data_IF_893520911067
#
_entry.id   IF_893520911067
#
_cell.length_a   1.000
_cell.length_b   1.000
_cell.length_c   1.000
_cell.angle_alpha   90.00
_cell.angle_beta   90.00
_cell.angle_gamma   90.00
#
_symmetry.space_group_name_H-M   'P 1'
#
loop_
_entity.id
_entity.type
_entity.pdbx_description
1 polymer ?
#
# COMPACT_ATOMS: atom_id res chain seq x y z
N UNK A 1 1.93 22.71 37.72
CA UNK A 1 2.85 22.07 36.67
C UNK A 1 1.50 21.37 35.36
N UNK A 2 0.85 22.21 34.63
CA UNK A 2 0.02 21.28 33.59
C UNK A 2 1.35 20.96 32.53
N UNK A 3 1.38 19.72 32.59
CA UNK A 3 1.79 18.50 31.56
C UNK A 3 2.12 18.77 30.17
N UNK A 4 2.70 19.39 29.53
CA UNK A 4 2.64 20.37 27.98
C UNK A 4 2.67 18.90 26.94
N UNK A 5 1.66 19.04 26.74
CA UNK A 5 1.52 17.70 25.55
C UNK A 5 1.81 18.03 24.30
N UNK A 6 2.33 17.43 23.50
CA UNK A 6 3.58 17.69 22.31
C UNK A 6 3.22 16.79 21.34
N UNK A 7 3.15 17.08 19.82
CA UNK A 7 2.75 15.97 18.71
C UNK A 7 3.76 16.54 18.07
N UNK A 8 4.08 15.95 16.57
CA UNK A 8 4.53 15.89 15.66
C UNK A 8 3.98 15.18 14.68
N UNK A 9 4.01 15.73 13.19
CA UNK A 9 3.65 15.08 12.15
C UNK A 9 3.77 15.39 11.17
N UNK A 10 4.39 14.77 10.09
CA UNK A 10 5.44 14.94 8.98
C UNK A 10 4.06 14.85 7.93
N UNK A 11 4.49 15.86 6.51
CA UNK A 11 3.74 15.59 5.58
C UNK A 11 5.01 15.67 4.71
N UNK A 12 4.30 15.28 3.13
CA UNK A 12 4.96 15.23 1.93
C UNK A 12 4.93 16.04 1.28
N UNK A 13 6.07 16.95 1.27
CA UNK A 13 6.58 18.01 0.34
C UNK A 13 5.70 18.04 -0.80
N UNK A 14 4.37 17.77 -2.06
CA UNK A 14 3.71 17.79 -2.31
C UNK A 14 2.05 18.68 -2.24
N UNK A 15 2.13 18.22 -0.22
CA UNK A 15 0.55 18.71 0.12
C UNK A 15 0.94 19.89 1.00
N UNK A 16 2.24 20.57 0.42
CA UNK A 16 2.81 21.54 1.29
C UNK A 16 1.82 23.44 0.46
N UNK A 17 1.79 22.94 -0.97
CA UNK A 17 1.11 24.22 -1.85
C UNK A 17 -0.43 24.28 -0.74
N UNK A 18 -1.21 23.02 -0.04
CA UNK A 18 -2.68 23.15 -0.17
C UNK A 18 -2.32 23.08 1.57
N UNK A 19 -1.20 23.38 2.00
CA UNK A 19 -1.16 23.67 4.24
C UNK A 19 -1.12 25.32 3.66
N UNK A 20 -0.40 25.65 2.89
CA UNK A 20 -0.08 27.19 3.01
C UNK A 20 -1.36 28.16 2.80
N UNK A 21 -2.07 27.68 1.49
CA UNK A 21 -3.19 28.07 1.33
C UNK A 21 -4.58 28.30 2.14
N UNK A 22 -4.72 27.00 2.85
CA UNK A 22 -5.43 26.59 3.63
C UNK A 22 -5.30 26.71 5.65
N UNK A 23 -3.78 27.45 5.32
CA UNK A 23 -2.98 27.31 6.92
C UNK A 23 -4.06 28.09 7.82
N UNK A 24 -4.19 29.67 7.57
CA UNK A 24 -5.55 30.48 8.44
C UNK A 24 -6.67 29.56 8.93
N UNK A 25 -7.66 29.17 7.68
CA UNK A 25 -8.81 27.55 8.77
C UNK A 25 -7.90 26.75 9.52
N UNK A 26 -6.76 26.34 9.47
CA UNK A 26 -6.47 25.20 10.23
C UNK A 26 -6.31 25.94 11.72
N UNK A 27 -4.90 27.05 11.73
CA UNK A 27 -4.99 27.73 12.70
C UNK A 27 -6.07 28.11 13.42
N UNK A 28 -7.12 28.90 12.73
CA UNK A 28 -8.40 29.47 13.50
C UNK A 28 -9.35 28.34 13.84
N UNK A 29 -9.01 27.24 13.59
CA UNK A 29 -9.84 25.83 14.30
C UNK A 29 -9.57 25.68 15.59
N UNK A 30 -8.07 25.50 15.12
CA UNK A 30 -7.05 24.48 16.60
C UNK A 30 -6.79 26.16 17.72
N UNK A 31 -7.19 27.12 17.13
CA UNK A 31 -7.08 28.10 18.27
C UNK A 31 -8.23 28.26 19.05
N UNK A 32 -9.45 27.48 18.65
CA UNK A 32 -10.73 27.23 18.58
C UNK A 32 -10.59 26.39 20.18
N UNK A 33 -9.74 25.52 20.13
CA UNK A 33 -9.76 24.69 21.55
C UNK A 33 -8.40 25.11 22.28
N UNK A 34 -7.63 25.93 21.93
CA UNK A 34 -6.75 25.94 23.02
C UNK A 34 -5.30 25.64 22.49
N UNK A 35 -5.39 25.03 21.42
CA UNK A 35 -3.93 24.14 20.94
C UNK A 35 -3.42 25.19 19.94
N UNK A 36 -1.97 25.50 20.67
CA UNK A 36 -1.09 25.72 19.64
C UNK A 36 -0.56 25.00 18.34
N UNK A 37 -0.15 25.59 17.14
CA UNK A 37 0.35 25.11 15.76
C UNK A 37 1.10 25.73 15.11
N UNK A 38 2.53 24.99 15.04
CA UNK A 38 3.43 25.66 14.18
C UNK A 38 3.45 24.49 13.17
N UNK A 39 4.01 24.97 11.58
CA UNK A 39 4.49 25.10 10.42
C UNK A 39 6.02 24.73 10.26
N UNK A 40 6.69 23.38 10.03
CA UNK A 40 7.97 23.88 9.51
C UNK A 40 7.92 23.05 7.98
N UNK A 41 8.32 24.52 7.21
CA UNK A 41 8.26 23.68 5.62
C UNK A 41 9.83 23.56 5.19
N UNK A 42 10.93 23.87 6.15
CA UNK A 42 12.04 22.90 6.00
C UNK A 42 12.01 21.60 6.01
N UNK A 43 12.04 21.07 7.12
CA UNK A 43 11.51 20.10 7.64
C UNK A 43 10.46 19.06 7.22
N UNK A 44 9.25 19.70 6.75
CA UNK A 44 7.70 19.00 6.04
C UNK A 44 7.15 18.51 7.70
N UNK A 45 7.02 19.27 8.57
CA UNK A 45 6.88 19.06 9.74
C UNK A 45 5.66 20.05 10.27
N UNK A 46 4.90 19.50 10.55
CA UNK A 46 3.39 20.19 11.96
C UNK A 46 3.90 20.19 13.35
N UNK A 47 3.93 20.70 14.47
CA UNK A 47 4.09 20.94 15.47
C UNK A 47 2.79 21.07 16.30
N UNK A 48 1.94 20.33 17.07
CA UNK A 48 0.81 20.76 18.18
C UNK A 48 1.68 20.84 19.25
N UNK A 49 0.78 21.87 19.90
CA UNK A 49 1.59 21.83 21.56
C UNK A 49 -0.19 22.23 22.41
N UNK A 50 -0.43 21.85 23.62
CA UNK A 50 -1.25 21.96 24.87
C UNK A 50 -0.54 23.80 24.84
N UNK A 51 -2.02 24.35 24.94
CA UNK A 51 -1.26 25.63 26.49
C UNK A 51 -2.23 25.72 27.51
N UNK A 52 -1.93 26.54 28.32
CA UNK A 52 -2.43 26.70 29.39
C UNK A 52 -4.09 27.51 28.97
N UNK A 53 -4.45 27.51 27.92
CA UNK A 53 -5.86 27.77 27.42
C UNK A 53 -6.33 26.82 27.18
N UNK A 54 -5.93 25.57 26.98
CA UNK A 54 -6.76 24.12 26.50
C UNK A 54 -7.91 23.95 27.70
N UNK A 55 -8.84 23.95 27.28
CA UNK A 55 -9.88 23.38 28.41
C UNK A 55 -10.29 21.80 28.15
N UNK A 56 -10.04 21.12 26.97
CA UNK A 56 -10.14 19.95 27.24
C UNK A 56 -8.79 19.21 26.49
N UNK A 57 -8.14 18.19 27.31
CA UNK A 57 -7.08 17.80 27.39
C UNK A 57 -6.74 16.68 25.91
N UNK A 58 -8.25 16.24 26.05
CA UNK A 58 -8.25 15.41 24.98
C UNK A 58 -8.32 15.61 23.74
N UNK A 59 -9.32 16.73 23.13
CA UNK A 59 -9.06 17.53 22.16
C UNK A 59 -7.48 17.87 21.24
N UNK A 60 -6.12 17.54 21.98
CA UNK A 60 -4.98 17.37 21.62
C UNK A 60 -5.04 16.17 20.68
N UNK A 61 -5.21 14.83 20.81
CA UNK A 61 -5.65 13.79 20.13
C UNK A 61 -6.29 13.83 18.97
N UNK A 62 -7.27 14.48 18.71
CA UNK A 62 -8.46 14.70 17.68
C UNK A 62 -7.62 15.53 17.11
N UNK A 63 -6.62 16.70 17.22
CA UNK A 63 -6.16 17.53 16.47
C UNK A 63 -4.97 16.39 15.76
N UNK A 64 -4.04 15.87 16.29
CA UNK A 64 -3.13 15.27 16.07
C UNK A 64 -3.73 14.06 14.71
N UNK A 65 -4.66 13.47 15.13
CA UNK A 65 -5.73 12.83 14.19
C UNK A 65 -5.95 14.11 13.23
N UNK A 66 -6.54 14.94 13.36
CA UNK A 66 -6.83 15.52 12.10
C UNK A 66 -5.60 16.01 10.80
N UNK A 67 -4.71 16.37 11.80
CA UNK A 67 -3.41 16.79 10.93
C UNK A 67 -2.64 15.35 9.87
N UNK A 68 -2.62 14.40 10.88
CA UNK A 68 -2.84 12.99 10.43
C UNK A 68 -3.66 12.77 9.30
N UNK A 69 -4.87 13.27 8.87
CA UNK A 69 -5.61 13.19 7.82
C UNK A 69 -5.07 14.01 6.80
N UNK A 70 -4.81 15.76 6.99
CA UNK A 70 -4.67 16.52 6.29
C UNK A 70 -2.97 16.02 5.32
N UNK A 71 -2.50 15.32 6.32
CA UNK A 71 -1.06 14.83 5.99
C UNK A 71 -1.39 14.16 4.65
N UNK A 72 -1.95 12.97 5.12
CA UNK A 72 -2.58 11.99 3.83
C UNK A 72 -3.41 12.43 2.36
N UNK A 73 -3.71 14.12 2.55
CA UNK A 73 -4.41 14.82 1.53
C UNK A 73 -5.83 14.45 1.34
N UNK A 74 -5.99 14.54 2.64
CA UNK A 74 -7.94 14.46 3.06
C UNK A 74 -8.44 15.94 3.08
N UNK A 75 -9.32 16.19 2.46
CA UNK A 75 -9.87 17.47 2.45
C UNK A 75 -9.79 18.35 4.29
N UNK A 76 -9.80 19.45 4.18
CA UNK A 76 -9.66 20.16 5.65
C UNK A 76 -11.11 20.07 6.25
N UNK A 77 -12.22 19.82 5.16
CA UNK A 77 -13.40 20.19 6.01
C UNK A 77 -13.70 18.60 6.78
N UNK A 78 -13.14 17.43 5.81
CA UNK A 78 -13.65 16.54 6.17
C UNK A 78 -12.64 15.66 7.09
N UNK A 79 -11.63 16.58 7.46
CA UNK A 79 -10.69 16.16 8.56
C UNK A 79 -11.37 16.82 9.51
N UNK A 80 -11.95 17.97 9.56
CA UNK A 80 -12.00 17.98 11.02
C UNK A 80 -13.80 18.03 11.53
N UNK A 81 -14.05 16.72 10.89
CA UNK A 81 -14.90 16.02 11.55
C UNK A 81 -14.82 15.12 12.22
N UNK A 82 -13.35 15.06 12.80
CA UNK A 82 -13.02 14.28 14.09
C UNK A 82 -12.93 14.65 14.99
N UNK A 83 -13.34 16.14 15.37
CA UNK A 83 -13.75 16.58 16.61
C UNK A 83 -15.39 16.82 16.71
N UNK A 84 -15.76 15.96 16.22
CA UNK A 84 -17.37 16.06 16.34
C UNK A 84 -17.37 14.44 17.21
N UNK A 85 -18.47 14.63 17.94
CA UNK A 85 -18.56 13.43 19.04
C UNK A 85 -19.22 12.59 18.03
N UNK A 86 -18.60 11.37 18.38
CA UNK A 86 -18.74 9.63 17.95
C UNK A 86 -18.07 9.55 16.52
N UNK A 87 -17.05 10.55 15.62
CA UNK A 87 -16.82 10.73 14.68
C UNK A 87 -15.18 10.53 15.10
N UNK A 88 -14.50 9.03 14.76
CA UNK A 88 -13.13 9.13 14.85
C UNK A 88 -12.43 8.94 13.49
N UNK A 89 -10.89 8.57 13.29
CA UNK A 89 -10.31 8.61 11.94
C UNK A 89 -9.54 6.75 12.35
N UNK A 90 -9.18 6.66 11.01
CA UNK A 90 -8.44 5.17 11.07
C UNK A 90 -7.80 5.25 9.71
N UNK A 91 -6.34 5.58 9.56
CA UNK A 91 -5.41 5.36 8.64
C UNK A 91 -4.58 3.72 8.14
N UNK A 92 -4.89 3.25 6.99
CA UNK A 92 -4.93 2.05 6.87
C UNK A 92 -3.74 1.80 6.11
N UNK A 93 -2.61 1.39 6.28
CA UNK A 93 -1.25 1.41 5.28
C UNK A 93 -1.18 0.36 4.65
N UNK A 94 -2.05 0.44 3.31
CA UNK A 94 -2.03 -0.65 2.08
C UNK A 94 -1.41 -1.29 1.56
N UNK A 95 0.09 -0.45 1.69
CA UNK A 95 1.26 -0.75 0.52
C UNK A 95 2.19 -1.62 1.12
N UNK A 96 2.14 -2.31 2.45
CA UNK A 96 3.02 -3.45 2.84
C UNK A 96 2.40 -4.72 2.45
N UNK A 97 0.65 -4.76 2.08
CA UNK A 97 0.26 -6.17 1.60
C UNK A 97 0.83 -7.13 0.33
N UNK A 98 1.29 -6.01 -0.89
CA UNK A 98 1.50 -6.71 -1.83
C UNK A 98 2.65 -6.54 -2.44
N UNK A 99 3.81 -7.34 -2.37
CA UNK A 99 5.48 -7.09 -2.40
C UNK A 99 5.54 -6.67 -4.49
N UNK A 100 4.54 -6.81 -5.58
CA UNK A 100 4.39 -6.83 -6.66
C UNK A 100 3.85 -5.74 -6.96
N UNK A 101 4.27 -4.17 -7.12
CA UNK A 101 3.58 -3.11 -7.76
C UNK A 101 2.45 -3.30 -8.29
N UNK A 102 2.60 -4.04 -9.80
CA UNK A 102 1.75 -3.74 -10.69
C UNK A 102 0.30 -4.78 -10.02
N UNK A 103 0.66 -5.76 -9.16
CA UNK A 103 -0.76 -6.33 -8.45
C UNK A 103 -1.62 -5.36 -7.72
N UNK A 104 -1.09 -4.94 -6.82
CA UNK A 104 -0.62 -3.49 -6.08
C UNK A 104 -1.78 -2.56 -6.73
N UNK A 105 -1.24 -1.83 -7.63
CA UNK A 105 -1.86 -0.66 -8.42
C UNK A 105 -3.60 -1.32 -9.15
N UNK A 106 -3.31 -3.01 -9.79
CA UNK A 106 -4.59 -3.66 -9.89
C UNK A 106 -6.20 -3.60 -8.68
N UNK A 107 -5.43 -4.29 -7.32
CA UNK A 107 -6.02 -4.21 -6.69
C UNK A 107 -6.51 -2.88 -5.92
N UNK A 108 -5.90 -2.06 -5.59
CA UNK A 108 -6.01 -0.51 -5.12
C UNK A 108 -7.13 0.12 -6.48
N UNK A 109 -6.86 -0.20 -7.84
CA UNK A 109 -7.94 0.11 -8.42
C UNK A 109 -9.23 -0.79 -8.36
N UNK A 110 -9.62 -1.72 -7.68
CA UNK A 110 -10.35 -2.55 -7.69
C UNK A 110 -11.44 -2.26 -6.72
N UNK A 111 -10.67 -1.39 -5.54
CA UNK A 111 -11.10 -1.39 -4.29
C UNK A 111 -11.82 0.13 -4.28
N UNK A 112 -11.49 0.99 -5.59
CA UNK A 112 -11.79 2.34 -6.06
C UNK A 112 -13.31 1.71 -6.43
N UNK A 113 -12.69 1.29 -8.16
CA UNK A 113 -13.95 0.90 -8.91
C UNK A 113 -14.03 1.19 -10.08
N UNK A 114 -14.90 0.97 -11.12
CA UNK A 114 -15.26 1.81 -11.90
C UNK A 114 -15.56 3.44 -12.09
N UNK A 115 -15.02 4.22 -12.38
CA UNK A 115 -15.70 5.38 -12.00
C UNK A 115 -15.76 5.98 -10.49
N UNK A 116 -15.18 5.17 -9.62
CA UNK A 116 -15.38 5.52 -8.11
C UNK A 116 -16.52 4.85 -7.26
N UNK A 117 -17.64 4.15 -8.22
CA UNK A 117 -18.77 3.39 -7.52
C UNK A 117 -18.55 2.64 -6.49
N UNK A 118 -17.32 1.26 -6.35
CA UNK A 118 -17.30 0.52 -5.48
C UNK A 118 -16.95 1.63 -3.79
N UNK A 119 -16.03 2.74 -4.55
CA UNK A 119 -15.68 3.77 -2.91
C UNK A 119 -16.64 3.61 -2.45
N UNK A 120 -17.71 4.59 -3.61
CA UNK A 120 -19.09 5.46 -3.16
C UNK A 120 -20.15 4.28 -2.72
N UNK A 121 -20.43 3.51 -3.37
CA UNK A 121 -21.22 2.04 -2.17
C UNK A 121 -20.71 2.18 -0.77
N UNK A 122 -19.60 1.93 -0.63
CA UNK A 122 -18.78 1.79 0.68
C UNK A 122 -19.10 2.85 1.45
N UNK A 123 -18.95 3.96 1.05
CA UNK A 123 -19.37 5.16 2.00
C UNK A 123 -20.81 5.35 2.26
N UNK A 124 -21.53 4.89 1.50
CA UNK A 124 -23.37 5.00 1.29
C UNK A 124 -23.62 3.87 2.61
N UNK A 125 -23.32 3.02 2.87
CA UNK A 125 -23.27 1.52 3.43
C UNK A 125 -22.95 2.06 4.83
N UNK A 126 -21.36 2.49 5.19
CA UNK A 126 -20.58 2.73 6.15
C UNK A 126 -20.87 4.31 6.94
N UNK A 127 -21.35 4.77 5.66
CA UNK A 127 -21.57 6.05 6.69
C UNK A 127 -20.35 6.83 7.16
N UNK A 128 -19.38 5.89 6.52
CA UNK A 128 -18.06 6.84 6.28
C UNK A 128 -17.25 7.83 5.20
N UNK A 129 -16.60 8.18 5.69
CA UNK A 129 -15.86 9.23 4.06
C UNK A 129 -14.51 8.22 4.34
N UNK A 130 -14.32 7.63 3.08
CA UNK A 130 -13.13 7.18 2.46
C UNK A 130 -12.46 7.74 1.64
N UNK A 131 -11.04 7.90 1.95
CA UNK A 131 -9.95 8.41 0.80
C UNK A 131 -8.89 7.23 -0.03
N UNK A 132 -8.59 6.88 -1.15
CA UNK A 132 -7.62 5.92 -1.49
C UNK A 132 -6.40 6.60 -1.89
N UNK A 133 -5.26 6.72 -1.47
CA UNK A 133 -4.34 7.85 -1.76
C UNK A 133 -3.13 6.47 -1.77
N UNK A 134 -2.24 6.61 -2.84
CA UNK A 134 -1.01 6.14 -2.48
C UNK A 134 -0.66 4.78 -1.89
N UNK A 135 -0.19 4.72 -0.92
CA UNK A 135 -0.30 3.52 -0.27
C UNK A 135 -0.87 2.94 1.14
N UNK A 136 -1.93 4.39 1.20
CA UNK A 136 -2.74 4.57 2.46
C UNK A 136 -4.16 4.55 1.77
N UNK A 137 -4.92 4.41 3.50
CA UNK A 137 -6.49 4.29 3.04
C UNK A 137 -6.88 4.68 3.93
N UNK A 138 -7.82 6.46 4.05
CA UNK A 138 -8.16 7.08 5.27
C UNK A 138 -9.35 6.43 5.32
N UNK A 139 -9.86 6.89 6.53
CA UNK A 139 -11.29 6.26 6.89
C UNK A 139 -11.45 7.35 8.02
N UNK A 140 -12.60 8.49 8.01
CA UNK A 140 -13.44 8.65 8.61
C UNK A 140 -14.55 8.50 9.10
N UNK A 141 -15.18 8.51 10.06
CA UNK A 141 -16.76 8.17 10.79
C UNK A 141 -17.05 7.50 12.02
N UNK A 142 -18.07 6.38 12.07
CA UNK A 142 -18.32 6.25 13.25
C UNK A 142 -17.20 4.89 13.43
N UNK A 143 -17.07 4.14 14.57
CA UNK A 143 -16.36 3.11 15.07
C UNK A 143 -16.68 2.19 14.17
N UNK A 144 -18.18 1.59 14.09
CA UNK A 144 -18.90 0.50 13.63
C UNK A 144 -18.64 0.62 11.65
N UNK A 145 -19.03 2.06 11.63
CA UNK A 145 -18.41 1.51 10.20
C UNK A 145 -16.96 1.40 9.85
N UNK A 146 -16.06 2.11 10.04
CA UNK A 146 -14.88 1.94 10.13
C UNK A 146 -14.37 0.67 10.73
N UNK A 147 -14.68 0.08 11.10
CA UNK A 147 -14.26 -1.42 11.94
C UNK A 147 -14.96 -2.03 10.32
N UNK A 148 -15.98 -1.99 9.70
CA UNK A 148 -16.30 -2.71 8.81
C UNK A 148 -15.68 -2.52 7.60
N UNK A 149 -15.18 -1.16 7.23
CA UNK A 149 -14.53 -0.51 5.93
C UNK A 149 -13.06 -1.14 6.46
N UNK A 150 -12.65 -1.07 7.23
CA UNK A 150 -11.26 -1.96 7.23
C UNK A 150 -10.92 -3.09 7.36
N UNK A 151 -11.85 -3.58 7.43
CA UNK A 151 -12.14 -5.39 6.44
C UNK A 151 -12.17 -5.51 5.38
N UNK A 152 -13.07 -4.50 4.98
CA UNK A 152 -13.53 -4.65 3.01
C UNK A 152 -12.38 -4.16 3.00
N UNK A 153 -11.26 -3.22 3.13
CA UNK A 153 -9.92 -2.99 2.48
C UNK A 153 -9.08 -3.72 2.72
N UNK A 154 -8.78 -4.48 3.93
CA UNK A 154 -7.96 -5.77 3.87
C UNK A 154 -7.99 -6.62 3.81
N UNK A 155 -9.22 -6.86 3.03
CA UNK A 155 -9.69 -7.88 2.26
C UNK A 155 -9.33 -7.49 1.04
N UNK A 156 -9.75 -6.78 0.64
CA UNK A 156 -9.73 -6.36 -0.67
C UNK A 156 -8.48 -6.84 -1.21
N UNK A 157 -7.14 -6.22 0.18
CA UNK A 157 -6.21 -6.26 -0.29
C UNK A 157 -5.02 -7.75 -0.30
N UNK A 158 -6.04 -8.45 0.38
CA UNK A 158 -5.99 -10.00 0.67
C UNK A 158 -6.90 -11.03 -0.40
N UNK A 159 -6.86 -10.65 -1.80
CA UNK A 159 -7.59 -11.04 -2.76
C UNK A 159 -9.17 -11.82 -2.43
N UNK A 160 -9.91 -10.96 -1.88
CA UNK A 160 -10.89 -11.13 -1.77
C UNK A 160 -11.27 -9.42 -2.49
N UNK A 161 -12.51 -10.05 -3.55
CA UNK A 161 -13.54 -8.96 -4.18
C UNK A 161 -14.07 -8.00 -3.45
N UNK A 162 -14.39 -6.79 -3.28
CA UNK A 162 -14.55 -5.79 -2.41
C UNK A 162 -16.37 -6.16 -2.73
N UNK A 163 -16.95 -6.57 -3.18
CA UNK A 163 -18.28 -7.03 -4.07
C UNK A 163 -18.56 -7.88 -3.24
N UNK A 164 -18.03 -8.80 -2.82
CA UNK A 164 -18.86 -9.66 -1.83
C UNK A 164 -18.98 -8.68 -0.24
N UNK A 165 -18.08 -7.96 0.11
CA UNK A 165 -18.03 -7.32 1.74
C UNK A 165 -19.88 -6.22 1.12
N UNK A 166 -19.15 -5.51 -0.21
CA UNK A 166 -20.91 -4.89 -0.21
C UNK A 166 -22.11 -5.60 -0.04
N UNK A 167 -22.13 -6.23 -0.95
CA UNK A 167 -23.48 -7.38 -0.97
C UNK A 167 -23.90 -7.89 0.56
N UNK A 168 -23.02 -8.28 1.79
CA UNK A 168 -22.83 -8.64 2.91
C UNK A 168 -23.23 -7.49 3.88
N UNK A 169 -22.87 -6.20 3.14
CA UNK A 169 -22.82 -4.99 4.21
C UNK A 169 -24.84 -4.64 3.88
N UNK A 170 -24.80 -4.38 2.69
CA UNK A 170 -26.20 -4.54 2.03
C UNK A 170 -27.64 -5.31 3.06
N UNK A 171 -26.73 -6.45 2.97
CA UNK A 171 -28.32 -7.52 3.51
C UNK A 171 -27.99 -7.41 5.14
N UNK A 172 -27.05 -7.37 5.87
CA UNK A 172 -26.85 -7.28 7.13
C UNK A 172 -27.36 -5.51 7.60
N UNK A 173 -27.25 -4.62 6.48
CA UNK A 173 -28.31 -2.84 6.46
C UNK A 173 -30.05 -3.24 7.07
N UNK A 174 -30.17 -4.70 5.66
CA UNK A 174 -31.29 -4.84 5.89
C UNK A 174 -32.22 -5.34 6.81
N UNK A 175 -31.12 -6.43 7.85
CA UNK A 175 -31.20 -7.04 8.53
C UNK A 175 -31.92 -6.27 9.66
N UNK A 176 -31.07 -5.15 9.89
CA UNK A 176 -30.91 -4.78 10.96
C UNK A 176 -32.19 -3.41 10.90
N UNK A 177 -33.29 -2.90 9.89
CA UNK A 177 -33.93 -2.61 10.04
C UNK A 177 -35.55 -3.85 10.37
N UNK A 178 -35.00 -4.62 10.79
CA UNK A 178 -35.96 -5.34 10.82
C UNK A 178 -35.76 -5.75 12.70
N UNK A 179 -36.91 -5.43 13.13
CA UNK A 179 -37.04 -5.21 14.70
C UNK A 179 -36.92 -6.58 15.55
N UNK A 180 -37.59 -7.84 14.33
CA UNK A 180 -37.87 -8.96 14.97
C UNK A 180 -36.71 -9.82 15.16
N UNK A 181 -35.93 -9.91 13.84
CA UNK A 181 -34.18 -10.59 13.98
C UNK A 181 -33.37 -9.81 14.54
N UNK A 182 -33.21 -8.89 15.70
CA UNK A 182 -32.60 -8.47 16.46
C UNK A 182 -31.38 -8.79 17.30
N UNK A 183 -32.09 -9.80 18.04
CA UNK A 183 -31.64 -10.55 18.63
C UNK A 183 -31.66 -12.37 18.01
N UNK A 184 -31.46 -12.82 17.06
CA UNK A 184 -30.65 -13.68 16.18
C UNK A 184 -29.05 -13.51 15.72
N UNK A 185 -28.68 -14.52 15.51
CA UNK A 185 -27.44 -14.87 14.45
C UNK A 185 -27.72 -14.71 13.17
N UNK A 186 -27.24 -13.47 12.53
CA UNK A 186 -27.17 -13.25 11.49
C UNK A 186 -26.16 -14.25 9.82
N UNK A 187 -25.09 -14.79 10.80
CA UNK A 187 -24.30 -15.52 10.02
C UNK A 187 -25.18 -16.59 8.96
N UNK A 188 -26.04 -17.20 9.37
CA UNK A 188 -26.94 -18.33 8.14
C UNK A 188 -27.32 -16.87 7.32
N UNK A 189 -27.51 -16.22 7.38
CA UNK A 189 -28.16 -15.25 6.33
C UNK A 189 -27.22 -14.57 5.19
N UNK A 190 -25.86 -14.21 6.21
CA UNK A 190 -24.94 -13.55 5.16
C UNK A 190 -24.73 -14.21 3.97
N UNK A 191 -24.01 -13.87 3.11
CA UNK A 191 -23.34 -14.51 1.81
C UNK A 191 -21.96 -14.53 2.46
N UNK A 192 -21.51 -16.17 2.33
CA UNK A 192 -20.07 -16.12 2.49
C UNK A 192 -19.05 -16.42 1.70
N UNK A 193 -18.06 -15.29 2.03
CA UNK A 193 -16.81 -15.59 0.40
C UNK A 193 -16.52 -17.01 0.27
N UNK A 194 -16.58 -17.71 -0.65
CA UNK A 194 -16.51 -18.97 -0.89
C UNK A 194 -15.25 -18.78 -1.69
N UNK A 195 -13.74 -19.26 -1.47
CA UNK A 195 -12.33 -18.86 -1.61
C UNK A 195 -12.98 -20.27 -2.74
N UNK A 196 -12.69 -20.15 -4.06
CA UNK A 196 -12.89 -21.53 -4.97
C UNK A 196 -11.59 -22.21 -4.73
N UNK A 197 -11.64 -23.11 -4.39
CA UNK A 197 -10.39 -23.77 -4.29
C UNK A 197 -10.19 -24.75 -5.50
N UNK A 198 -9.43 -24.64 -6.31
CA UNK A 198 -8.77 -24.60 -6.93
C UNK A 198 -8.44 -26.36 -7.11
N UNK A 199 -8.68 -27.07 -7.36
CA UNK A 199 -8.48 -28.43 -7.61
C UNK A 199 -6.99 -28.52 -8.21
N UNK A 200 -6.06 -27.81 -7.70
CA UNK A 200 -4.44 -28.15 -9.13
C UNK A 200 -4.42 -29.66 -9.18
N UNK A 201 -5.31 -30.54 -10.07
CA UNK A 201 -3.81 -31.43 -10.50
C UNK A 201 -3.10 -31.05 -9.79
N UNK A 202 -2.23 -32.55 -9.43
CA UNK A 202 -0.77 -32.45 -9.04
C UNK A 202 -0.22 -33.24 -9.81
N UNK A 203 0.49 -32.05 -10.64
CA UNK A 203 1.24 -32.76 -11.97
C UNK A 203 2.27 -33.50 -10.70
N UNK A 204 2.79 -34.21 -11.83
CA UNK A 204 4.44 -35.13 -11.08
C UNK A 204 5.16 -33.96 -10.62
N UNK A 205 5.71 -33.97 -9.92
CA UNK A 205 6.89 -33.13 -10.14
C UNK A 205 8.00 -33.64 -10.60
N UNK A 206 8.18 -33.22 -12.36
CA UNK A 206 8.98 -33.82 -12.66
C UNK A 206 10.60 -32.78 -11.47
N UNK A 207 11.02 -33.89 -10.88
CA UNK A 207 12.69 -33.07 -10.35
C UNK A 207 13.57 -32.82 -11.77
N UNK A 208 13.55 -31.41 -12.06
CA UNK A 208 14.08 -30.79 -12.97
C UNK A 208 15.69 -30.70 -12.33
N UNK A 209 16.54 -31.43 -12.50
CA UNK A 209 18.08 -31.47 -11.75
C UNK A 209 18.53 -29.86 -12.34
N UNK A 210 17.73 -29.19 -12.06
CA UNK A 210 18.44 -27.34 -12.79
C UNK A 210 19.49 -26.82 -11.76
N UNK A 211 20.75 -26.85 -12.08
CA UNK A 211 21.82 -26.26 -11.72
C UNK A 211 21.84 -26.74 -9.93
N UNK A 212 22.67 -27.64 -9.50
CA UNK A 212 23.80 -27.79 -8.52
C UNK A 212 24.94 -28.07 -9.17
N UNK A 213 25.12 -28.27 -9.90
CA UNK A 213 26.63 -28.26 -10.67
C UNK A 213 27.34 -26.41 -10.65
N UNK A 214 28.63 -26.90 -10.27
CA UNK A 214 29.72 -25.85 -10.91
C UNK A 214 29.04 -25.29 -12.04
N UNK A 215 28.84 -23.68 -12.42
CA UNK A 215 28.59 -23.33 -13.77
C UNK A 215 29.92 -24.20 -14.87
N UNK A 216 29.13 -24.58 -16.24
CA UNK A 216 29.96 -25.56 -17.31
C UNK A 216 31.14 -24.76 -17.86
N UNK A 217 32.38 -25.32 -17.60
CA UNK A 217 33.49 -25.05 -17.89
C UNK A 217 33.25 -24.00 -19.29
N UNK A 218 34.18 -22.80 -20.10
CA UNK A 218 33.81 -22.74 -21.39
C UNK A 218 34.71 -23.50 -22.09
N UNK A 219 33.82 -23.72 -23.22
CA UNK A 219 33.95 -24.77 -24.04
C UNK A 219 35.50 -24.21 -24.71
N UNK A 220 36.41 -25.20 -24.82
CA UNK A 220 37.93 -25.09 -25.64
C UNK A 220 37.46 -24.34 -26.86
N UNK A 221 37.96 -23.37 -27.68
CA UNK A 221 38.35 -22.77 -29.14
C UNK A 221 39.11 -23.54 -29.76
N UNK A 222 38.58 -23.66 -30.89
CA UNK A 222 39.51 -24.40 -32.14
C UNK A 222 41.25 -23.95 -32.15
N UNK A 223 41.41 -23.25 -31.74
CA UNK A 223 42.79 -22.81 -30.96
C UNK A 223 43.52 -23.82 -30.18
N UNK A 224 42.74 -23.68 -28.92
CA UNK A 224 42.81 -24.29 -27.87
C UNK A 224 42.88 -26.03 -27.96
N UNK A 225 41.78 -26.19 -28.78
CA UNK A 225 41.78 -27.93 -29.05
C UNK A 225 42.72 -28.28 -30.35
N UNK A 226 43.74 -27.48 -31.01
CA UNK A 226 44.69 -27.62 -31.90
C UNK A 226 46.34 -27.63 -31.20
N UNK A 227 46.61 -26.86 -30.11
CA UNK A 227 47.11 -26.45 -29.43
C UNK A 227 47.34 -28.04 -28.07
N UNK A 228 46.34 -28.28 -27.66
CA UNK A 228 46.08 -29.92 -27.08
C UNK A 228 46.46 -30.58 -27.71
N UNK A 229 45.73 -30.69 -28.91
CA UNK A 229 46.33 -31.75 -30.00
C UNK A 229 47.67 -32.06 -30.43
N UNK A 230 48.68 -30.81 -30.79
CA UNK A 230 49.75 -30.52 -30.89
C UNK A 230 49.87 -30.23 -31.87
N UNK A 231 48.93 -30.08 -33.12
CA UNK A 231 48.75 -29.83 -34.21
C UNK A 231 49.07 -28.44 -34.93
N UNK A 232 48.69 -27.74 -34.04
CA UNK A 232 48.81 -26.55 -33.80
C UNK A 232 50.49 -26.01 -34.69
N UNK A 233 51.38 -26.86 -33.52
CA UNK A 233 52.83 -26.77 -33.78
C UNK A 233 53.23 -27.23 -35.14
N UNK A 234 52.70 -28.27 -35.57
CA UNK A 234 53.19 -29.06 -36.65
C UNK A 234 52.64 -28.60 -37.64
N UNK A 235 51.30 -27.88 -37.48
CA UNK A 235 50.99 -26.70 -38.86
C UNK A 235 52.55 -26.02 -39.37
N UNK A 236 52.58 -25.11 -38.16
CA UNK A 236 53.73 -24.25 -38.20
C UNK A 236 54.91 -24.22 -38.75
N UNK A 237 55.06 -26.09 -38.38
CA UNK A 237 56.84 -26.37 -38.39
C UNK A 237 56.24 -26.89 -40.04
N UNK A 238 55.45 -27.19 -40.14
CA UNK A 238 55.28 -27.59 -42.18
C UNK A 238 55.19 -26.47 -42.79
N UNK A 239 54.67 -25.52 -42.05
CA UNK A 239 54.60 -24.11 -43.13
C UNK A 239 55.84 -23.52 -42.74
N UNK A 240 56.86 -23.78 -41.79
CA UNK A 240 58.30 -23.12 -42.07
C UNK A 240 58.99 -23.64 -42.96
N UNK A 241 59.10 -24.87 -42.82
CA UNK A 241 59.67 -25.92 -43.79
C UNK A 241 59.67 -25.98 -45.19
N UNK A 242 58.44 -25.61 -45.18
CA UNK A 242 57.84 -25.22 -46.86
C UNK A 242 58.37 -23.90 -47.49
N UNK A 243 58.07 -23.04 -46.59
CA UNK A 243 58.45 -21.46 -46.61
C UNK A 243 60.16 -21.50 -46.93
N UNK A 244 61.21 -22.45 -45.89
CA UNK A 244 62.45 -22.55 -46.56
C UNK A 244 62.82 -23.20 -47.65
N UNK A 245 62.04 -24.11 -48.26
CA UNK A 245 62.28 -24.81 -49.20
C UNK A 245 62.01 -24.08 -50.81
N UNK A 246 60.79 -23.61 -50.61
CA UNK A 246 60.15 -22.21 -51.48
C UNK A 246 61.17 -20.59 -51.43
N UNK A 247 62.02 -20.36 -50.46
CA UNK A 247 63.19 -19.71 -50.52
C UNK A 247 64.43 -20.45 -51.50
N UNK A 248 64.93 -21.45 -50.73
CA UNK A 248 66.30 -22.26 -51.64
C UNK A 248 65.67 -22.52 -53.20
N UNK A 249 64.37 -22.76 -53.82
CA UNK A 249 64.21 -22.86 -55.21
C UNK A 249 64.13 -21.35 -55.87
N UNK A 250 64.63 -20.35 -55.47
CA UNK A 250 64.46 -19.00 -55.68
C UNK A 250 65.88 -18.49 -56.03
#
# INVERSE_FOLDING_TARGET
LLEESSFKVLFPHYREKYLTDNWKKIQDKMDSYGINIEVDYKNGNISLKTTDKTWDPVAILNARDAIKLVARSVPIEQAFRVFEEGTESNIIIIGKHIRNQERFNKRRQRLLGPGGSTLKALELLTQCYILVQGHTVSIIGNIRGINDASKVVVDCMNNIHPVYHIKRLMVKRDLMKNPAMANEDWDRYLPKVVKATKHTEKKKKVHNERNRGLPDYPQDTEVEKQIESGEYFLKKKNSNKKKAKNIAEK
#
